data_IF_932986901215
#
_entry.id   IF_932986901215
#
_cell.length_a   1.000
_cell.length_b   1.000
_cell.length_c   1.000
_cell.angle_alpha   90.00
_cell.angle_beta   90.00
_cell.angle_gamma   90.00
#
_symmetry.space_group_name_H-M   'P 1'
#
loop_
_entity.id
_entity.type
_entity.pdbx_description
1 polymer ?
#
# COMPACT_ATOMS: atom_id res chain seq x y z
N UNK A 1 -32.08 -17.46 28.67
CA UNK A 1 -31.49 -17.56 28.17
C UNK A 1 -30.64 -17.29 26.72
N UNK A 2 -29.63 -16.73 26.74
CA UNK A 2 -28.92 -15.70 26.15
C UNK A 2 -28.48 -16.52 25.02
N UNK A 3 -28.64 -17.36 24.63
CA UNK A 3 -27.91 -18.78 23.48
C UNK A 3 -28.31 -17.94 21.98
N UNK A 4 -29.52 -16.48 21.83
CA UNK A 4 -29.33 -16.19 20.41
C UNK A 4 -28.60 -15.10 20.25
N UNK A 5 -27.42 -14.62 21.25
CA UNK A 5 -26.25 -13.46 20.27
C UNK A 5 -24.77 -14.27 19.34
N UNK A 6 -24.93 -13.71 18.37
CA UNK A 6 -23.97 -14.12 17.78
C UNK A 6 -22.95 -13.22 17.71
N UNK A 7 -21.80 -13.26 17.78
CA UNK A 7 -20.42 -11.98 16.94
C UNK A 7 -20.58 -11.67 15.91
N UNK A 8 -20.74 -11.02 15.23
CA UNK A 8 -20.54 -10.75 13.40
C UNK A 8 -19.35 -9.58 13.66
N UNK A 9 -18.43 -10.05 13.36
CA UNK A 9 -17.45 -9.47 12.73
C UNK A 9 -17.69 -8.38 11.14
N UNK A 10 -17.60 -7.39 11.57
CA UNK A 10 -17.36 -6.47 10.19
C UNK A 10 -16.04 -6.35 9.96
N UNK A 11 -15.76 -6.44 8.43
CA UNK A 11 -14.20 -6.08 8.18
C UNK A 11 -14.11 -4.92 8.10
N UNK A 12 -13.40 -3.76 8.54
CA UNK A 12 -13.36 -2.40 9.00
C UNK A 12 -12.59 -2.32 7.40
N UNK A 13 -13.01 -0.82 6.52
CA UNK A 13 -12.85 -0.40 5.20
C UNK A 13 -11.19 -1.33 4.60
N UNK A 14 -11.24 -1.57 3.45
CA UNK A 14 -9.98 -1.73 3.33
C UNK A 14 -8.67 -0.68 2.10
N UNK A 15 -8.16 -0.52 2.89
CA UNK A 15 -7.49 0.52 2.65
C UNK A 15 -6.17 -0.25 1.08
N UNK A 16 -5.68 1.05 0.09
CA UNK A 16 -4.83 0.96 -1.00
C UNK A 16 -4.22 2.17 -1.32
N UNK A 17 -3.26 1.75 -1.99
CA UNK A 17 -1.94 2.45 -2.22
C UNK A 17 -1.49 1.81 -3.89
N UNK A 18 -1.30 3.14 -4.90
CA UNK A 18 -0.20 2.76 -6.15
C UNK A 18 0.83 4.32 -5.78
N UNK A 19 2.02 3.31 -6.22
CA UNK A 19 3.07 4.24 -6.53
C UNK A 19 3.45 3.94 -7.63
N UNK A 20 4.15 4.86 -8.47
CA UNK A 20 5.14 5.18 -9.57
C UNK A 20 6.35 4.65 -9.18
N UNK A 21 7.67 4.09 -9.87
CA UNK A 21 8.80 3.99 -9.99
C UNK A 21 9.40 5.17 -9.96
N UNK A 22 9.32 6.20 -10.58
CA UNK A 22 9.06 7.74 -10.82
C UNK A 22 9.33 8.85 -10.32
N UNK A 23 7.96 7.73 -8.85
CA UNK A 23 7.20 8.92 -7.71
C UNK A 23 8.66 9.87 -7.18
N UNK A 24 8.95 10.79 -7.06
CA UNK A 24 9.30 12.00 -6.60
C UNK A 24 9.18 11.83 -4.92
N UNK A 25 10.62 10.92 -4.32
CA UNK A 25 10.04 11.58 -2.70
C UNK A 25 10.86 12.32 -1.98
N UNK A 26 10.46 13.72 -2.41
CA UNK A 26 10.95 14.79 -1.84
C UNK A 26 10.66 14.89 -0.48
N UNK A 27 11.33 15.35 0.93
CA UNK A 27 11.53 15.08 2.22
C UNK A 27 11.46 16.90 2.58
N UNK A 28 12.48 17.42 1.80
CA UNK A 28 12.64 18.59 1.96
C UNK A 28 12.24 19.67 1.05
N UNK A 29 11.61 20.89 0.64
CA UNK A 29 11.71 21.65 -0.60
C UNK A 29 12.83 22.48 -0.43
N UNK A 30 14.28 22.54 0.40
CA UNK A 30 14.62 23.52 0.61
C UNK A 30 15.54 23.37 -0.54
N UNK A 31 15.65 24.95 -1.81
CA UNK A 31 15.76 25.01 -2.42
C UNK A 31 17.43 25.74 -2.40
N UNK A 32 18.39 25.15 -1.48
CA UNK A 32 19.67 25.26 -1.19
C UNK A 32 20.96 24.76 -2.10
N UNK A 33 21.39 24.98 -3.17
CA UNK A 33 22.09 24.88 -4.76
C UNK A 33 23.48 24.71 -3.47
N UNK A 34 24.31 23.61 -3.29
CA UNK A 34 25.33 23.03 -3.39
C UNK A 34 25.35 21.57 -3.14
N UNK A 35 26.27 20.63 -3.75
CA UNK A 35 26.81 19.26 -3.54
C UNK A 35 25.77 18.70 -3.89
N UNK A 36 25.45 17.90 -5.18
CA UNK A 36 26.46 16.58 -5.72
C UNK A 36 25.52 15.60 -4.90
N UNK A 37 24.05 15.30 -4.60
CA UNK A 37 23.30 14.03 -5.04
C UNK A 37 21.79 14.58 -4.52
N UNK A 38 20.96 14.96 -5.51
CA UNK A 38 19.68 15.12 -5.22
C UNK A 38 19.70 13.42 -5.38
N UNK A 39 19.62 12.63 -4.08
CA UNK A 39 19.58 11.33 -3.90
C UNK A 39 17.67 10.97 -4.37
N UNK A 40 17.59 10.91 -5.11
CA UNK A 40 15.67 10.51 -5.68
C UNK A 40 15.33 9.30 -4.76
N UNK A 41 14.73 9.76 -3.76
CA UNK A 41 14.28 8.94 -2.54
C UNK A 41 13.88 7.51 -2.80
N UNK A 42 14.12 6.40 -2.98
CA UNK A 42 13.12 5.37 -3.41
C UNK A 42 11.17 5.76 -3.17
N UNK A 43 10.36 5.27 -3.90
CA UNK A 43 9.45 6.04 -3.78
C UNK A 43 8.80 4.83 -2.60
N UNK A 44 7.62 5.18 -1.74
CA UNK A 44 7.36 4.94 -0.87
C UNK A 44 5.74 4.77 -0.71
N UNK A 45 5.18 3.66 -0.02
CA UNK A 45 3.55 3.61 0.28
C UNK A 45 3.28 3.58 1.57
N UNK A 46 2.70 4.44 1.94
CA UNK A 46 2.06 4.74 3.48
C UNK A 46 1.11 4.19 3.09
N UNK A 47 0.37 2.96 4.41
CA UNK A 47 -0.47 2.53 4.66
C UNK A 47 -0.92 2.73 6.02
N UNK A 48 -2.59 3.19 6.58
CA UNK A 48 -2.55 3.07 7.65
C UNK A 48 -3.95 2.95 7.88
N UNK A 49 -4.10 2.46 8.95
CA UNK A 49 -5.30 2.50 9.69
C UNK A 49 -6.21 3.73 10.59
N UNK A 50 -7.18 3.52 10.91
CA UNK A 50 -8.20 4.64 11.75
C UNK A 50 -7.47 4.06 13.22
N UNK A 51 -7.60 4.85 14.36
CA UNK A 51 -6.80 4.28 15.57
C UNK A 51 -8.01 2.82 16.05
N UNK A 52 -6.79 1.86 16.71
CA UNK A 52 -7.84 0.81 17.22
C UNK A 52 -8.33 -0.38 16.05
N UNK A 53 -7.48 -0.27 14.66
CA UNK A 53 -8.08 -0.82 13.49
C UNK A 53 -6.39 -1.57 13.24
N UNK A 54 -6.25 -2.62 12.72
CA UNK A 54 -5.16 -3.09 12.05
C UNK A 54 -5.38 -3.87 10.72
N UNK A 55 -4.23 -4.13 10.20
CA UNK A 55 -4.15 -4.49 8.92
C UNK A 55 -4.36 -6.27 9.49
N UNK A 56 -5.37 -6.96 9.20
CA UNK A 56 -5.25 -8.55 9.24
C UNK A 56 -5.13 -9.10 7.99
N UNK A 57 -5.27 -8.47 6.72
CA UNK A 57 -5.02 -9.37 5.43
C UNK A 57 -4.59 -8.27 4.06
N UNK A 58 -3.78 -9.04 3.70
CA UNK A 58 -3.59 -8.45 1.76
C UNK A 58 -4.49 -9.11 1.08
N UNK A 59 -5.11 -7.91 0.77
CA UNK A 59 -6.14 -8.28 -0.84
C UNK A 59 -5.18 -8.89 -1.53
N UNK A 60 -4.62 -7.55 -2.68
CA UNK A 60 -3.80 -7.66 -3.74
C UNK A 60 -2.69 -7.10 -3.48
N UNK A 61 -1.75 -7.59 -3.93
CA UNK A 61 -0.16 -6.52 -4.07
C UNK A 61 0.32 -7.11 -5.96
N UNK A 62 0.89 -6.03 -5.97
CA UNK A 62 1.63 -6.57 -7.47
C UNK A 62 2.74 -5.31 -7.76
N UNK A 63 3.70 -5.73 -8.34
CA UNK A 63 5.08 -5.01 -8.36
C UNK A 63 4.94 -5.33 -9.83
N UNK A 64 5.32 -4.26 -11.02
CA UNK A 64 4.76 -4.19 -12.31
C UNK A 64 4.12 -2.90 -12.90
N UNK A 65 2.69 -4.07 -13.51
CA UNK A 65 1.84 -3.36 -14.53
C UNK A 65 0.77 -3.41 -14.01
N UNK A 66 0.44 -3.19 -13.18
CA UNK A 66 -1.25 -2.99 -12.14
C UNK A 66 -1.99 -2.70 -13.28
N UNK A 67 -3.21 -3.32 -13.39
CA UNK A 67 -4.84 -2.63 -14.20
C UNK A 67 -5.59 -1.91 -13.26
N UNK A 68 -6.72 -1.60 -12.96
CA UNK A 68 -7.36 -1.14 -12.52
C UNK A 68 -7.41 -0.13 -11.20
N UNK A 69 -8.13 -0.01 -10.41
CA UNK A 69 -8.38 1.39 -9.41
C UNK A 69 -8.03 0.82 -8.16
N UNK A 70 -7.65 1.65 -7.54
CA UNK A 70 -7.89 1.83 -6.12
C UNK A 70 -9.23 0.81 -5.44
N UNK A 71 -8.85 -0.15 -4.72
CA UNK A 71 -9.83 -1.27 -4.34
C UNK A 71 -10.51 -2.25 -5.43
N UNK A 72 -10.13 -2.41 -6.39
CA UNK A 72 -10.32 -2.98 -7.91
C UNK A 72 -9.01 -3.13 -8.92
N UNK A 73 -7.94 -3.50 -8.14
CA UNK A 73 -6.49 -3.65 -8.92
C UNK A 73 -6.53 -5.02 -9.10
N UNK A 74 -6.08 -5.59 -10.55
CA UNK A 74 -5.88 -6.43 -11.22
C UNK A 74 -4.38 -6.83 -11.01
N UNK A 75 -3.93 -7.97 -11.52
CA UNK A 75 -3.28 -8.42 -11.88
C UNK A 75 -2.61 -7.92 -13.28
N UNK A 76 -1.65 -6.99 -14.13
CA UNK A 76 -1.48 -6.82 -15.58
C UNK A 76 -0.84 -7.53 -16.22
N UNK A 77 -0.10 -7.37 -17.48
CA UNK A 77 1.09 -7.77 -18.20
C UNK A 77 2.33 -8.40 -17.39
N UNK A 78 3.06 -7.06 -16.97
CA UNK A 78 4.18 -7.53 -16.02
C UNK A 78 3.80 -7.48 -14.51
N UNK A 79 4.38 -8.55 -13.54
CA UNK A 79 3.97 -9.11 -12.66
C UNK A 79 4.87 -9.83 -11.94
N UNK A 80 5.80 -9.34 -10.43
CA UNK A 80 6.50 -9.85 -9.90
C UNK A 80 5.91 -11.17 -9.20
N UNK A 81 5.96 -12.56 -9.00
CA UNK A 81 5.36 -13.50 -8.38
C UNK A 81 5.40 -13.34 -6.82
N UNK A 82 6.51 -13.05 -6.02
CA UNK A 82 6.65 -12.79 -5.03
C UNK A 82 6.06 -11.05 -4.35
N UNK A 83 5.18 -10.34 -5.02
CA UNK A 83 4.81 -9.13 -4.45
C UNK A 83 4.01 -9.51 -3.57
N UNK A 84 3.23 -10.45 -3.45
CA UNK A 84 2.35 -10.69 -2.15
C UNK A 84 2.23 -11.25 -0.84
N UNK A 85 3.67 -12.04 -1.18
CA UNK A 85 4.62 -13.01 0.06
C UNK A 85 5.48 -12.05 0.50
N UNK A 86 6.20 -10.85 0.38
CA UNK A 86 6.87 -9.90 0.52
C UNK A 86 6.06 -8.74 1.59
N UNK A 87 5.04 -8.50 1.68
CA UNK A 87 4.24 -7.91 2.10
C UNK A 87 3.08 -8.10 3.33
N UNK A 88 2.79 -9.86 3.37
CA UNK A 88 1.80 -10.42 4.00
C UNK A 88 2.66 -11.49 5.04
N UNK A 89 3.62 -10.47 5.86
CA UNK A 89 4.82 -10.78 7.06
C UNK A 89 3.93 -11.01 8.12
#
# INVERSE_FOLDING_TARGET
DASGISLATRSIGSVCADVSEHHPNIKNWNIESNDGSDALQKPKIHLHCTEGQSITSIKFASFGTPTGTCGSFMQGACHAPMSHSIIQQ
#
